data_IF_951263912036
#
_entry.id   IF_951263912036
#
_cell.length_a   1.000
_cell.length_b   1.000
_cell.length_c   1.000
_cell.angle_alpha   90.00
_cell.angle_beta   90.00
_cell.angle_gamma   90.00
#
_symmetry.space_group_name_H-M   'P 1'
#
loop_
_entity.id
_entity.type
_entity.pdbx_description
1 polymer ?
#
# COMPACT_ATOMS: atom_id res chain seq x y z
N UNK A 1 6.36 -21.19 -5.00
CA UNK A 1 7.25 -21.16 -5.28
C UNK A 1 7.86 -20.02 -5.02
N UNK A 2 9.71 -19.86 -4.23
CA UNK A 2 10.22 -18.45 -3.55
C UNK A 2 11.56 -18.00 -4.62
N UNK A 3 11.55 -17.38 -4.85
CA UNK A 3 12.90 -17.10 -5.93
C UNK A 3 13.98 -16.14 -5.16
N UNK A 4 13.69 -15.43 -3.82
CA UNK A 4 14.34 -14.95 -3.01
C UNK A 4 13.98 -14.91 -1.65
N UNK A 5 15.08 -15.41 -0.73
CA UNK A 5 14.27 -14.88 0.64
C UNK A 5 15.95 -14.43 1.58
N UNK A 6 16.32 -13.17 2.41
CA UNK A 6 17.05 -12.99 3.13
C UNK A 6 16.61 -12.94 4.57
N UNK A 7 17.87 -13.55 5.04
CA UNK A 7 17.46 -13.86 6.78
C UNK A 7 17.54 -12.35 7.49
N UNK A 8 16.96 -12.19 8.43
CA UNK A 8 17.21 -10.97 9.68
C UNK A 8 17.81 -11.37 10.08
N UNK A 9 19.36 -10.26 10.50
CA UNK A 9 20.12 -10.79 11.54
C UNK A 9 19.70 -10.68 13.08
N UNK A 10 19.80 -10.99 14.19
CA UNK A 10 19.04 -11.55 15.30
C UNK A 10 18.74 -10.15 15.98
N UNK A 11 19.69 -8.79 15.65
CA UNK A 11 19.42 -7.89 16.28
C UNK A 11 18.90 -6.78 14.96
N UNK A 12 18.39 -6.77 13.96
CA UNK A 12 17.62 -5.74 13.00
C UNK A 12 16.40 -6.44 12.31
N UNK A 13 15.97 -5.52 11.22
CA UNK A 13 14.57 -5.94 11.06
C UNK A 13 14.64 -5.97 9.49
N UNK A 14 13.14 -5.95 9.05
CA UNK A 14 12.91 -6.03 7.55
C UNK A 14 12.97 -5.07 7.19
N UNK A 15 13.28 -3.67 7.81
CA UNK A 15 14.03 -2.97 6.91
C UNK A 15 15.08 -2.50 6.18
N UNK A 16 16.01 -3.44 7.00
CA UNK A 16 17.58 -3.76 6.08
C UNK A 16 17.33 -4.62 5.51
N UNK A 17 16.83 -5.80 5.82
CA UNK A 17 16.79 -6.68 4.52
C UNK A 17 16.26 -7.02 3.52
N UNK A 18 15.20 -5.79 3.47
CA UNK A 18 14.23 -5.08 1.96
C UNK A 18 15.05 -4.89 1.08
N UNK A 19 16.11 -4.04 0.98
CA UNK A 19 16.87 -3.55 0.11
C UNK A 19 17.96 -4.52 -0.25
N UNK A 20 18.79 -5.74 0.38
CA UNK A 20 19.66 -6.46 0.02
C UNK A 20 18.75 -7.41 -0.91
N UNK A 21 17.91 -7.86 -0.98
CA UNK A 21 16.55 -8.48 -1.15
C UNK A 21 16.47 -7.97 -2.45
N UNK A 22 15.97 -6.70 -2.93
CA UNK A 22 16.25 -5.90 -4.12
C UNK A 22 17.10 -6.18 -5.06
N UNK A 23 17.86 -5.58 -4.32
CA UNK A 23 19.48 -5.99 -5.19
C UNK A 23 20.12 -7.24 -5.57
N UNK A 24 19.20 -8.41 -5.12
CA UNK A 24 19.49 -9.79 -5.21
C UNK A 24 18.72 -10.23 -6.30
N UNK A 25 17.23 -9.49 -6.69
CA UNK A 25 16.87 -10.24 -7.64
C UNK A 25 16.51 -9.16 -8.88
N UNK A 26 16.52 -9.28 -10.56
CA UNK A 26 16.34 -9.08 -11.31
C UNK A 26 14.51 -8.67 -10.72
N UNK A 27 14.37 -7.05 -10.81
CA UNK A 27 13.19 -6.93 -10.19
C UNK A 27 12.61 -5.67 -11.88
N UNK A 28 13.61 -5.78 -13.28
CA UNK A 28 13.29 -4.21 -13.78
C UNK A 28 11.85 -4.94 -14.65
N UNK A 29 10.98 -3.99 -14.24
CA UNK A 29 9.83 -4.40 -15.00
C UNK A 29 8.64 -4.75 -14.21
N UNK A 30 8.62 -5.06 -13.11
CA UNK A 30 7.71 -5.79 -11.96
C UNK A 30 7.20 -4.80 -10.77
N UNK A 31 6.04 -5.08 -10.46
CA UNK A 31 5.43 -4.73 -9.67
C UNK A 31 5.98 -5.01 -8.00
N UNK A 32 6.65 -4.58 -7.14
CA UNK A 32 7.09 -4.66 -5.78
C UNK A 32 5.48 -4.60 -4.75
N UNK A 33 4.93 -4.95 -4.40
CA UNK A 33 4.30 -5.07 -2.99
C UNK A 33 4.73 -5.31 -1.70
N UNK A 34 4.73 -4.05 -0.62
CA UNK A 34 5.12 -4.32 0.44
C UNK A 34 4.36 -3.68 1.35
N UNK A 35 4.54 -4.57 2.86
CA UNK A 35 3.74 -3.95 3.81
C UNK A 35 4.31 -2.56 4.28
N UNK A 36 3.08 -2.72 5.33
CA UNK A 36 3.74 -0.97 6.17
C UNK A 36 5.20 -0.95 6.17
N UNK A 37 5.61 -1.98 7.00
CA UNK A 37 6.86 -1.52 7.91
C UNK A 37 7.69 -1.39 6.57
N UNK A 38 7.70 -2.17 6.13
CA UNK A 38 8.86 -1.71 4.50
C UNK A 38 8.36 -0.37 3.87
N UNK A 39 7.19 0.22 3.89
CA UNK A 39 7.25 1.47 3.67
C UNK A 39 7.83 2.73 3.78
N UNK A 40 9.35 2.37 3.07
CA UNK A 40 10.59 3.45 3.63
C UNK A 40 11.02 4.13 2.36
N UNK A 41 11.41 5.60 2.04
CA UNK A 41 12.12 6.12 1.26
C UNK A 41 13.19 5.88 0.60
N UNK A 42 13.65 5.01 1.27
CA UNK A 42 15.11 4.07 0.22
C UNK A 42 14.54 2.95 0.06
N UNK A 43 13.61 2.26 0.52
CA UNK A 43 12.94 1.22 -0.47
C UNK A 43 12.38 1.79 -1.42
N UNK A 44 11.69 2.34 -1.74
CA UNK A 44 11.17 3.22 -3.03
C UNK A 44 12.43 3.53 -3.76
N UNK A 45 13.60 4.34 -3.26
CA UNK A 45 14.71 4.67 -4.16
C UNK A 45 15.23 3.35 -4.93
N UNK A 46 15.29 2.72 -4.08
CA UNK A 46 15.74 0.83 -4.70
C UNK A 46 15.51 0.81 -5.85
N UNK A 47 13.82 0.54 -5.22
CA UNK A 47 13.04 0.04 -6.58
C UNK A 47 13.15 1.08 -7.67
N UNK A 48 12.95 1.71 -7.71
CA UNK A 48 13.02 2.78 -8.70
C UNK A 48 14.49 2.78 -9.75
N UNK A 49 15.54 2.62 -8.97
CA UNK A 49 16.79 2.66 -9.01
C UNK A 49 16.69 0.94 -10.27
N UNK A 50 16.13 0.23 -9.64
CA UNK A 50 16.01 -0.96 -10.34
C UNK A 50 14.95 -1.08 -11.33
N UNK A 51 14.15 -0.26 -11.96
CA UNK A 51 12.77 0.20 -12.86
C UNK A 51 11.87 -0.70 -12.42
N UNK A 52 11.65 -1.12 -11.35
CA UNK A 52 10.42 -1.27 -11.22
C UNK A 52 9.20 -0.71 -10.66
N UNK A 53 7.94 -0.66 -10.44
CA UNK A 53 6.98 -0.43 -10.24
C UNK A 53 6.93 -1.18 -8.06
N UNK A 54 6.22 0.16 -7.95
CA UNK A 54 5.50 -0.03 -6.14
C UNK A 54 4.03 -0.06 -6.23
N UNK A 55 3.35 -0.65 -5.05
CA UNK A 55 2.44 -0.68 -4.38
C UNK A 55 2.70 -0.55 -2.96
N UNK A 56 2.89 0.52 -2.14
CA UNK A 56 3.13 0.34 -0.60
C UNK A 56 1.98 0.25 0.07
N UNK A 57 1.82 -0.52 1.11
CA UNK A 57 0.73 -0.06 2.42
C UNK A 57 1.20 1.12 3.52
N UNK A 58 0.69 1.84 3.68
CA UNK A 58 0.45 2.80 4.69
C UNK A 58 -0.35 2.74 5.95
N UNK A 59 0.19 2.72 6.84
CA UNK A 59 -0.65 2.10 8.28
C UNK A 59 -0.12 3.58 9.57
N UNK A 60 -0.92 3.50 10.89
CA UNK A 60 -0.18 3.80 11.60
C UNK A 60 1.20 4.02 12.09
N UNK A 61 2.52 3.29 11.85
CA UNK A 61 3.51 3.83 11.52
C UNK A 61 3.90 4.99 11.33
N UNK A 62 3.18 5.30 10.20
CA UNK A 62 3.29 6.70 9.61
C UNK A 62 1.94 7.62 9.58
N UNK A 63 1.89 7.98 10.63
CA UNK A 63 0.40 8.86 10.89
C UNK A 63 0.35 9.68 10.37
N UNK A 64 1.05 10.63 10.30
CA UNK A 64 1.27 12.04 9.31
C UNK A 64 0.63 11.99 8.34
N UNK A 65 1.51 11.13 7.36
CA UNK A 65 1.12 10.58 5.95
C UNK A 65 -0.12 10.07 5.88
N UNK A 66 -0.41 9.32 6.75
CA UNK A 66 -2.14 8.16 6.60
C UNK A 66 -2.99 9.25 6.42
N UNK A 67 -2.73 10.74 7.79
CA UNK A 67 -3.16 11.63 7.94
C UNK A 67 -3.63 12.65 6.61
N UNK A 68 -2.89 12.71 5.85
CA UNK A 68 -2.50 13.30 4.46
C UNK A 68 -3.21 12.53 3.81
N UNK A 69 -3.03 11.58 3.67
CA UNK A 69 -4.22 10.40 2.26
C UNK A 69 -5.32 10.70 2.55
N UNK A 70 -6.09 10.65 4.36
CA UNK A 70 -7.14 10.51 4.70
C UNK A 70 -8.06 11.97 4.12
N UNK A 71 -7.03 12.81 4.40
CA UNK A 71 -7.41 14.33 4.23
C UNK A 71 -7.64 14.60 2.66
N UNK A 72 -6.97 14.10 1.36
CA UNK A 72 -6.83 14.28 -0.01
C UNK A 72 -8.16 13.69 -0.05
N UNK A 73 -8.54 12.14 0.23
CA UNK A 73 -9.88 11.45 0.06
C UNK A 73 -10.85 12.06 0.59
N UNK A 74 -11.07 13.02 2.18
CA UNK A 74 -12.32 13.66 2.07
C UNK A 74 -12.46 14.59 1.80
N UNK A 75 -11.46 15.59 0.81
CA UNK A 75 -11.51 16.89 0.54
C UNK A 75 -11.66 17.11 -1.46
N UNK A 76 -10.85 16.14 -1.85
CA UNK A 76 -10.77 15.81 -3.02
C UNK A 76 -12.33 15.09 -3.69
N UNK A 77 -12.56 16.00 -5.03
CA UNK A 77 -13.84 16.26 -5.66
C UNK A 77 -13.57 15.24 -6.90
N UNK A 78 -12.30 14.36 -6.96
CA UNK A 78 -12.16 13.68 -8.17
C UNK A 78 -11.07 12.38 -7.81
N UNK A 79 -12.23 11.56 -7.39
CA UNK A 79 -11.98 9.97 -6.58
C UNK A 79 -12.57 8.89 -7.96
N UNK A 80 -12.33 8.38 -8.11
CA UNK A 80 -12.77 7.32 -8.89
C UNK A 80 -12.48 5.97 -7.71
N UNK A 81 -14.07 5.84 -7.90
CA UNK A 81 -14.70 4.16 -6.45
C UNK A 81 -15.03 3.66 -7.48
N UNK A 82 -14.87 2.11 -6.99
CA UNK A 82 -15.34 0.82 -7.54
C UNK A 82 -15.47 -0.04 -6.16
N UNK A 83 -17.02 -0.51 -6.22
CA UNK A 83 -17.81 -1.39 -5.16
C UNK A 83 -17.82 -2.86 -5.56
N UNK A 84 -17.33 -3.58 -5.10
CA UNK A 84 -17.20 -5.03 -5.34
C UNK A 84 -18.10 -5.73 -3.80
N UNK A 85 -18.78 -7.10 -4.71
CA UNK A 85 -18.97 -7.67 -3.36
C UNK A 85 -19.06 -8.99 -3.41
N UNK A 86 -18.57 -9.82 -2.74
CA UNK A 86 -17.81 -11.29 -2.66
C UNK A 86 -19.07 -12.15 -1.30
N UNK A 87 -19.18 -12.89 -2.23
CA UNK A 87 -19.73 -14.06 -0.74
C UNK A 87 -18.55 -15.61 -0.64
N UNK A 88 -18.46 -15.91 -0.11
CA UNK A 88 -17.08 -16.89 0.15
C UNK A 88 -17.44 -17.38 1.60
N UNK A 89 -17.67 -18.71 1.67
CA UNK A 89 -17.84 -19.58 3.24
C UNK A 89 -18.64 -18.88 4.06
N UNK A 90 -19.89 -18.99 3.68
CA UNK A 90 -20.80 -17.63 4.39
C UNK A 90 -19.97 -16.58 5.32
N UNK A 91 -19.12 -15.63 4.69
CA UNK A 91 -18.61 -14.33 4.84
C UNK A 91 -19.33 -13.71 3.58
N UNK A 92 -19.92 -12.69 3.75
CA UNK A 92 -19.87 -11.39 3.00
C UNK A 92 -19.23 -10.45 2.96
N UNK A 93 -18.36 -10.11 2.14
CA UNK A 93 -16.99 -9.26 2.15
C UNK A 93 -17.30 -8.09 0.95
N UNK A 94 -17.63 -7.13 1.18
CA UNK A 94 -17.59 -5.66 0.70
C UNK A 94 -16.23 -5.16 0.58
N UNK A 95 -15.97 -4.76 -0.74
CA UNK A 95 -15.00 -4.20 -0.89
C UNK A 95 -15.00 -2.83 -1.90
N UNK A 96 -14.52 -1.56 -1.35
CA UNK A 96 -14.64 -0.44 -2.28
C UNK A 96 -13.12 0.19 -2.92
N UNK A 97 -12.60 0.10 -3.95
CA UNK A 97 -11.21 0.88 -4.10
C UNK A 97 -11.74 2.09 -4.54
N UNK A 98 -11.17 3.13 -3.73
CA UNK A 98 -10.94 4.67 -4.52
C UNK A 98 -9.56 4.86 -4.89
N UNK A 99 -9.37 5.51 -5.55
CA UNK A 99 -8.19 6.15 -6.74
C UNK A 99 -8.49 7.60 -6.80
N UNK A 100 -7.06 8.34 -6.45
CA UNK A 100 -7.23 9.51 -6.34
C UNK A 100 -5.33 9.35 -7.36
N UNK A 101 -5.24 10.26 -8.50
CA UNK A 101 -4.09 10.70 -9.34
C UNK A 101 -4.00 12.12 -9.21
N UNK A 102 -4.98 12.93 -9.04
CA UNK A 102 -4.71 14.79 -8.84
C UNK A 102 -5.19 14.94 -7.21
N UNK A 103 -3.72 14.70 -6.74
CA UNK A 103 -3.87 15.22 -5.45
C UNK A 103 -2.87 16.15 -5.25
N UNK A 104 -2.74 17.45 -4.28
CA UNK A 104 -2.40 18.60 -3.86
C UNK A 104 -2.12 18.85 -2.25
N UNK A 105 -2.66 17.74 -1.31
CA UNK A 105 -2.57 17.75 0.09
C UNK A 105 -1.74 17.30 0.26
N UNK A 106 -1.47 16.14 -0.45
CA UNK A 106 0.02 15.12 0.07
C UNK A 106 1.18 16.01 -0.37
N UNK A 107 2.15 15.89 0.23
CA UNK A 107 3.24 16.93 -0.68
C UNK A 107 3.95 15.69 -0.26
N UNK A 108 4.25 15.41 -1.53
CA UNK A 108 4.78 14.06 -1.95
C UNK A 108 5.74 14.35 -3.22
N UNK A 109 5.90 15.83 -3.47
CA UNK A 109 7.08 16.00 -4.69
C UNK A 109 8.80 15.60 -4.61
N UNK A 110 8.79 15.21 -3.03
CA UNK A 110 10.67 14.97 -2.63
C UNK A 110 10.47 13.74 -1.99
N UNK A 111 9.21 13.19 -1.80
CA UNK A 111 9.51 11.90 -0.60
C UNK A 111 9.27 10.50 -1.61
N UNK A 112 8.51 10.40 -2.07
CA UNK A 112 8.01 9.78 -2.75
C UNK A 112 8.02 9.10 -3.91
N UNK A 113 9.32 9.14 -4.89
CA UNK A 113 9.56 9.25 -6.46
C UNK A 113 8.78 8.11 -7.09
N UNK A 114 8.27 9.16 -8.13
CA UNK A 114 7.45 8.57 -9.10
C UNK A 114 5.99 8.27 -8.77
N UNK A 115 5.72 8.76 -7.74
CA UNK A 115 4.28 8.44 -7.39
C UNK A 115 3.43 8.76 -8.37
N UNK A 116 2.46 7.93 -8.40
CA UNK A 116 1.48 8.34 -9.44
C UNK A 116 -0.60 8.10 -9.11
N UNK A 117 -0.49 7.39 -8.42
CA UNK A 117 -1.61 7.53 -7.60
C UNK A 117 -1.71 6.89 -5.96
N UNK A 118 -2.72 7.49 -5.35
CA UNK A 118 -2.98 7.13 -3.95
C UNK A 118 -4.20 5.96 -3.97
N UNK A 119 -4.42 4.77 -3.58
CA UNK A 119 -5.16 4.02 -3.51
C UNK A 119 -5.74 3.71 -1.73
N UNK A 120 -6.95 3.88 -1.93
CA UNK A 120 -7.55 3.70 -0.11
C UNK A 120 -8.56 2.53 -0.54
N UNK A 121 -8.67 1.50 -0.12
CA UNK A 121 -9.63 0.13 -0.11
C UNK A 121 -10.00 -0.17 1.27
N UNK A 122 -11.34 0.19 0.95
CA UNK A 122 -12.32 0.07 2.82
C UNK A 122 -12.99 -1.53 2.18
N UNK A 123 -13.22 -2.36 3.48
CA UNK A 123 -13.49 -3.46 3.25
C UNK A 123 -14.78 -4.08 4.52
N UNK A 124 -15.48 -3.78 4.61
CA UNK A 124 -16.91 -4.06 5.30
C UNK A 124 -17.12 -5.97 5.60
N UNK A 125 -16.58 -6.77 6.43
CA UNK A 125 -16.80 -8.37 6.82
C UNK A 125 -17.78 -8.41 7.44
N UNK A 126 -19.16 -9.34 6.96
CA UNK A 126 -19.94 -10.11 7.44
C UNK A 126 -19.81 -11.09 8.11
N UNK A 127 -19.45 -12.00 9.09
CA UNK A 127 -18.95 -13.34 9.43
C UNK A 127 -20.40 -14.25 10.02
N UNK A 128 -21.60 -13.11 10.79
CA UNK A 128 -22.94 -14.09 10.80
C UNK A 128 -24.14 -12.80 11.18
N UNK A 129 -25.68 -13.19 10.64
CA UNK A 129 -26.32 -11.99 10.91
C UNK A 129 -26.59 -11.58 12.39
N UNK A 130 -26.07 -10.74 12.62
CA UNK A 130 -26.83 -9.79 14.12
C UNK A 130 -25.51 -9.71 14.42
N UNK A 131 -23.92 -9.98 14.61
CA UNK A 131 -23.10 -9.35 14.83
C UNK A 131 -22.35 -8.26 14.02
N UNK A 132 -21.73 -7.08 14.62
CA UNK A 132 -20.87 -5.54 13.97
C UNK A 132 -19.63 -5.94 13.18
N UNK A 133 -20.33 -5.96 12.13
CA UNK A 133 -19.60 -5.77 11.09
C UNK A 133 -18.01 -5.30 11.21
N UNK A 134 -17.22 -6.42 10.68
CA UNK A 134 -15.36 -5.68 10.87
C UNK A 134 -15.56 -4.82 9.95
N UNK A 135 -14.52 -3.66 9.56
CA UNK A 135 -14.25 -2.54 8.96
C UNK A 135 -12.90 -2.30 9.06
N UNK A 136 -12.10 -2.15 7.80
CA UNK A 136 -10.76 -2.16 7.69
C UNK A 136 -10.73 -1.64 6.50
N UNK A 137 -9.63 -0.77 6.79
CA UNK A 137 -9.51 0.43 5.83
C UNK A 137 -7.87 0.51 5.71
N UNK A 138 -7.46 0.51 3.84
CA UNK A 138 -5.99 -0.15 3.76
C UNK A 138 -5.72 1.41 2.85
N UNK A 139 -4.84 1.83 3.11
CA UNK A 139 -4.24 2.76 2.02
C UNK A 139 -3.15 2.74 1.36
N UNK A 140 -2.76 2.88 0.07
CA UNK A 140 -1.70 2.45 -0.76
C UNK A 140 -0.84 3.56 -1.54
N UNK A 141 -0.17 3.69 -1.21
CA UNK A 141 0.78 4.23 -2.63
C UNK A 141 1.43 3.78 -3.50
N UNK A 142 1.15 4.44 -5.17
CA UNK A 142 1.43 3.67 -6.40
C UNK A 142 1.82 4.51 -7.19
N UNK A 143 2.67 3.67 -8.01
CA UNK A 143 3.61 3.53 -9.41
C UNK A 143 3.55 2.42 -9.92
N UNK A 144 3.31 3.14 -11.11
CA UNK A 144 2.80 2.15 -12.22
C UNK A 144 3.45 2.40 -13.61
#
# INVERSE_FOLDING_TARGET
MVLGQVKTAEKSNEITAIPELIEALDISGVTVTIDAMGTQVAIVDKIIENKADYILAVKGNQAGLLQEIQDEFKFSKQTLSVTDMDLDHGRIETRTCSIISDFKFVNLDKKWKNLECIVKLDSIRWETFGQTPKRTTQCLLVKY
#
